data_IF_525001718865
#
_entry.id   IF_525001718865
#
_cell.length_a   1.000
_cell.length_b   1.000
_cell.length_c   1.000
_cell.angle_alpha   90.00
_cell.angle_beta   90.00
_cell.angle_gamma   90.00
#
_symmetry.space_group_name_H-M   'P 1'
#
loop_
_entity.id
_entity.type
_entity.pdbx_description
1 polymer ?
#
# COMPACT_ATOMS: atom_id res chain seq x y z
N UNK A 1 -14.56 -0.73 5.56
CA UNK A 1 -14.14 -0.56 6.94
C UNK A 1 -14.56 -0.03 7.64
N UNK A 2 -15.22 -0.10 8.88
CA UNK A 2 -15.54 1.17 9.65
C UNK A 2 -14.61 0.91 10.27
N UNK A 3 -14.24 2.59 10.49
CA UNK A 3 -13.11 2.40 11.51
C UNK A 3 -13.22 4.01 12.16
N UNK A 4 -12.96 4.12 13.77
CA UNK A 4 -12.99 5.39 14.44
C UNK A 4 -11.79 5.80 14.81
N UNK A 5 -11.59 7.32 15.29
CA UNK A 5 -11.41 7.62 16.87
C UNK A 5 -11.70 7.30 18.06
N UNK A 6 -11.23 7.13 18.88
CA UNK A 6 -12.29 6.76 20.63
C UNK A 6 -10.68 8.00 21.35
N UNK A 7 -11.24 7.90 22.63
CA UNK A 7 -10.43 8.28 24.34
C UNK A 7 -10.84 6.92 24.43
N UNK A 8 -9.12 6.79 25.04
CA UNK A 8 -8.74 5.54 25.85
C UNK A 8 -9.14 5.99 27.13
N UNK A 9 -9.18 5.16 27.85
CA UNK A 9 -9.31 5.43 30.11
C UNK A 9 -8.21 6.06 30.38
N UNK A 10 -7.00 5.66 29.25
CA UNK A 10 -5.50 6.51 29.92
C UNK A 10 -5.74 8.11 29.14
N UNK A 11 -6.86 8.36 28.60
CA UNK A 11 -7.14 9.56 28.25
C UNK A 11 -6.09 9.98 26.55
N UNK A 12 -5.27 9.30 26.18
CA UNK A 12 -5.19 8.47 25.17
C UNK A 12 -5.95 8.45 23.74
N UNK A 13 -5.66 8.61 22.05
CA UNK A 13 -6.55 8.89 21.07
C UNK A 13 -6.33 7.17 20.92
N UNK A 14 -7.59 6.51 20.61
CA UNK A 14 -7.15 4.90 20.13
C UNK A 14 -7.78 4.64 18.81
N UNK A 15 -7.40 3.51 18.11
CA UNK A 15 -7.94 3.22 16.67
C UNK A 15 -8.89 2.67 17.08
N UNK A 16 -10.31 2.47 16.85
CA UNK A 16 -11.53 1.27 16.90
C UNK A 16 -11.26 1.02 15.57
N UNK A 17 -11.57 -0.52 14.93
CA UNK A 17 -11.94 -1.05 13.72
C UNK A 17 -12.94 -2.02 13.95
N UNK A 18 -14.06 -1.98 13.71
CA UNK A 18 -15.26 -2.85 13.63
C UNK A 18 -14.81 -3.75 12.76
N UNK A 19 -14.94 -5.11 12.93
CA UNK A 19 -14.93 -6.69 12.60
C UNK A 19 -15.76 -7.28 12.71
N UNK A 20 -16.30 -8.24 11.36
CA UNK A 20 -17.59 -8.90 11.47
C UNK A 20 -18.11 -9.50 12.88
N UNK A 21 -16.79 -10.34 13.77
CA UNK A 21 -17.16 -10.80 14.68
C UNK A 21 -16.37 -9.93 16.17
N UNK A 22 -16.03 -8.47 15.86
CA UNK A 22 -15.48 -7.81 17.19
C UNK A 22 -15.16 -6.57 16.85
N UNK A 23 -13.98 -6.14 17.73
CA UNK A 23 -13.87 -4.79 17.31
C UNK A 23 -12.10 -4.80 17.40
N UNK A 24 -11.09 -4.49 16.79
CA UNK A 24 -9.83 -4.66 16.35
C UNK A 24 -9.76 -2.89 17.57
N UNK A 25 -8.97 -2.87 18.22
CA UNK A 25 -7.97 -1.82 19.09
C UNK A 25 -7.05 -1.67 19.00
N UNK A 26 -6.53 0.05 18.72
CA UNK A 26 -4.86 0.23 18.14
C UNK A 26 -4.95 1.61 19.16
N UNK A 27 -3.30 1.33 19.55
CA UNK A 27 -2.61 2.10 20.30
C UNK A 27 -2.40 3.60 18.43
N UNK A 28 -2.85 4.58 19.00
CA UNK A 28 -2.74 6.04 18.38
C UNK A 28 -0.69 6.43 17.54
N UNK A 29 0.04 6.20 18.57
CA UNK A 29 1.45 6.28 18.59
C UNK A 29 2.18 4.62 19.18
N UNK A 30 3.38 5.03 18.56
CA UNK A 30 4.06 3.56 19.42
C UNK A 30 3.59 2.38 18.62
N UNK A 31 4.32 1.20 19.45
CA UNK A 31 3.77 0.08 18.85
C UNK A 31 2.07 -0.19 18.83
N UNK A 32 1.61 -0.56 17.92
CA UNK A 32 -0.38 -1.14 17.52
C UNK A 32 -0.93 -1.26 19.05
N UNK A 33 -0.05 -2.49 19.37
CA UNK A 33 -0.69 -3.25 20.66
C UNK A 33 -0.32 -2.51 22.26
N UNK A 34 0.25 -1.67 22.21
CA UNK A 34 0.67 -0.90 22.91
C UNK A 34 1.69 -1.60 24.01
N UNK A 35 2.28 -2.42 23.56
CA UNK A 35 3.50 -3.52 24.48
C UNK A 35 4.43 -2.64 24.04
N UNK A 36 5.44 -3.26 25.07
CA UNK A 36 6.89 -2.36 24.86
C UNK A 36 7.86 -3.85 24.44
N UNK A 37 9.15 -3.73 24.07
CA UNK A 37 10.07 -5.04 23.98
C UNK A 37 11.18 -4.35 25.01
N UNK A 38 11.15 -4.93 26.39
CA UNK A 38 12.16 -4.17 27.19
C UNK A 38 12.27 -2.89 26.67
N UNK A 39 13.02 -2.23 26.90
CA UNK A 39 13.42 -1.03 26.58
C UNK A 39 13.42 -0.30 25.32
N UNK A 40 12.79 -0.95 24.32
CA UNK A 40 12.29 -0.90 22.71
C UNK A 40 11.10 -0.22 22.57
N UNK A 41 10.27 0.43 22.44
CA UNK A 41 9.39 0.38 21.31
C UNK A 41 8.86 -0.62 20.77
N UNK A 42 9.71 -1.37 19.88
CA UNK A 42 9.34 -2.26 18.60
C UNK A 42 10.68 -3.32 19.02
N UNK A 43 9.84 -4.84 18.45
CA UNK A 43 10.53 -5.90 17.92
C UNK A 43 11.64 -5.28 17.15
N UNK A 44 11.34 -4.31 15.70
CA UNK A 44 12.19 -3.56 14.75
C UNK A 44 13.37 -3.14 15.36
N UNK A 45 12.65 -2.16 16.57
CA UNK A 45 14.45 -1.71 17.14
C UNK A 45 14.96 -1.82 18.26
N UNK A 46 14.28 -2.90 18.81
CA UNK A 46 15.30 -4.29 19.48
C UNK A 46 15.85 -5.07 19.07
N UNK A 47 15.70 -5.23 17.63
CA UNK A 47 16.66 -5.99 16.79
C UNK A 47 17.87 -5.45 15.85
N UNK A 48 17.47 -3.49 15.91
CA UNK A 48 18.22 -2.97 15.64
C UNK A 48 18.97 -3.15 16.32
N UNK A 49 18.96 -2.55 17.34
CA UNK A 49 19.71 -2.35 18.31
C UNK A 49 20.77 -3.42 19.12
N UNK A 50 20.67 -5.02 18.79
CA UNK A 50 21.17 -6.11 18.93
C UNK A 50 21.85 -6.31 17.93
N UNK A 51 21.83 -6.02 16.52
CA UNK A 51 22.23 -5.93 15.32
C UNK A 51 23.45 -4.70 15.12
N UNK A 52 23.52 -3.55 15.77
CA UNK A 52 24.08 -2.50 16.19
C UNK A 52 25.55 -3.07 17.40
N UNK A 53 24.89 -3.75 18.45
CA UNK A 53 25.64 -4.33 19.31
C UNK A 53 26.61 -5.04 18.77
N UNK A 54 26.35 -6.01 18.29
CA UNK A 54 26.37 -7.73 17.43
C UNK A 54 28.11 -6.66 16.60
N UNK A 55 27.42 -5.74 15.90
CA UNK A 55 28.41 -5.00 14.70
C UNK A 55 29.42 -4.67 15.64
N UNK A 56 29.55 -4.32 16.76
CA UNK A 56 30.41 -3.24 17.24
C UNK A 56 31.18 -3.91 18.17
N UNK A 57 30.89 -5.20 18.63
CA UNK A 57 31.16 -6.66 19.33
C UNK A 57 32.10 -7.46 18.40
N UNK A 58 32.01 -7.39 17.25
CA UNK A 58 32.50 -8.53 15.87
C UNK A 58 32.65 -7.43 14.37
N UNK A 59 33.63 -6.60 14.66
CA UNK A 59 33.68 -5.27 13.43
C UNK A 59 34.31 -6.50 11.88
N UNK A 60 35.03 -7.50 12.25
CA UNK A 60 35.43 -8.52 10.93
C UNK A 60 34.71 -9.74 11.23
N UNK A 61 33.45 -9.86 11.67
CA UNK A 61 33.03 -11.17 12.01
C UNK A 61 32.01 -11.35 11.38
N UNK A 62 31.03 -11.97 10.94
CA UNK A 62 29.80 -12.65 10.41
C UNK A 62 28.94 -11.68 10.54
N UNK A 63 28.20 -11.16 9.80
CA UNK A 63 26.72 -10.37 10.27
C UNK A 63 25.77 -11.28 11.12
N UNK A 64 24.78 -10.60 12.25
CA UNK A 64 23.98 -10.97 12.48
C UNK A 64 22.88 -11.60 11.73
N UNK A 65 22.12 -13.08 12.30
CA UNK A 65 21.23 -13.63 11.12
C UNK A 65 20.35 -13.50 12.58
N UNK A 66 18.92 -13.27 11.75
CA UNK A 66 17.56 -13.49 12.62
C UNK A 66 17.28 -15.24 12.00
N UNK A 67 16.92 -15.53 13.49
CA UNK A 67 16.27 -17.08 13.33
C UNK A 67 14.75 -16.82 12.67
N UNK A 68 14.37 -17.95 12.85
CA UNK A 68 12.62 -17.95 11.82
C UNK A 68 11.72 -17.51 13.34
N UNK A 69 12.13 -17.66 14.51
CA UNK A 69 11.31 -17.28 15.83
C UNK A 69 11.15 -15.62 15.53
N UNK A 70 12.45 -15.02 15.39
CA UNK A 70 12.85 -13.52 15.50
C UNK A 70 11.79 -13.29 14.01
N UNK A 71 11.83 -13.50 13.10
CA UNK A 71 11.64 -13.26 12.13
C UNK A 71 9.44 -13.57 12.17
N UNK A 72 9.14 -14.46 12.48
CA UNK A 72 8.05 -14.11 13.25
C UNK A 72 7.26 -13.17 14.33
N UNK A 73 8.37 -12.74 14.82
CA UNK A 73 7.77 -11.72 15.93
C UNK A 73 7.86 -10.58 15.34
N UNK A 74 8.64 -10.47 14.14
CA UNK A 74 8.47 -8.67 13.31
C UNK A 74 7.15 -9.39 12.59
N UNK A 75 7.19 -10.00 11.73
CA UNK A 75 6.17 -10.81 11.10
C UNK A 75 4.52 -10.01 11.49
N UNK A 76 4.51 -10.51 12.66
CA UNK A 76 3.31 -10.29 13.29
C UNK A 76 3.07 -9.12 13.98
N UNK A 77 4.09 -7.65 14.33
CA UNK A 77 4.37 -6.78 14.72
C UNK A 77 3.80 -5.79 12.92
N UNK A 78 4.47 -6.40 12.00
CA UNK A 78 4.26 -6.15 10.42
C UNK A 78 2.91 -5.68 10.64
N UNK A 79 1.79 -7.14 10.47
CA UNK A 79 0.67 -7.05 10.71
C UNK A 79 0.14 -5.88 11.58
N UNK A 80 0.00 -5.91 12.71
CA UNK A 80 -0.37 -4.74 13.66
C UNK A 80 -0.52 -3.77 12.32
N UNK A 81 1.13 -3.09 12.44
CA UNK A 81 1.41 -1.80 11.41
C UNK A 81 0.26 -1.60 10.34
N UNK A 82 0.30 -2.36 9.59
CA UNK A 82 -0.78 -3.03 8.22
C UNK A 82 -2.37 -2.54 8.98
N UNK A 83 -2.75 -3.20 9.66
CA UNK A 83 -4.14 -2.57 10.51
C UNK A 83 -4.05 -1.54 10.49
N UNK A 84 -3.30 -0.57 11.56
CA UNK A 84 -3.44 1.01 11.70
C UNK A 84 -2.97 1.74 10.60
N UNK A 85 -1.85 1.66 9.36
CA UNK A 85 -1.93 2.58 8.39
C UNK A 85 -3.00 2.57 7.54
N UNK A 86 -3.80 1.07 7.87
CA UNK A 86 -5.33 1.00 6.42
C UNK A 86 -6.22 1.46 7.45
N UNK A 87 -6.09 1.52 8.63
CA UNK A 87 -6.75 2.63 9.48
C UNK A 87 -6.52 4.34 9.27
N UNK A 88 -5.77 4.58 8.89
CA UNK A 88 -5.18 5.83 9.27
C UNK A 88 -5.61 6.33 7.73
N UNK A 89 -5.38 5.07 6.88
CA UNK A 89 -5.89 5.71 5.82
C UNK A 89 -7.33 6.09 5.42
N UNK A 90 -8.05 5.03 5.73
CA UNK A 90 -9.42 5.40 6.11
C UNK A 90 -10.34 7.18 6.77
N UNK A 91 -9.15 7.22 7.25
CA UNK A 91 -9.42 8.54 8.26
C UNK A 91 -8.91 9.67 7.58
N UNK A 92 -8.43 9.73 6.25
CA UNK A 92 -7.65 10.34 6.03
C UNK A 92 -6.64 11.06 6.53
N UNK A 93 -5.72 10.46 7.62
CA UNK A 93 -4.66 11.02 8.14
C UNK A 93 -3.19 10.14 7.70
N UNK A 94 -3.38 11.05 6.55
CA UNK A 94 -2.23 10.46 5.56
C UNK A 94 -0.70 10.43 6.03
N UNK A 95 -0.41 11.32 6.69
CA UNK A 95 0.71 11.78 7.36
C UNK A 95 1.33 10.18 8.25
N UNK A 96 0.33 10.06 9.58
CA UNK A 96 0.25 9.24 9.99
C UNK A 96 0.51 7.77 9.21
N UNK A 97 -0.34 7.67 8.25
CA UNK A 97 -0.34 6.25 6.84
C UNK A 97 1.01 6.07 6.73
N UNK A 98 1.95 7.09 6.33
CA UNK A 98 2.64 7.54 5.76
C UNK A 98 4.16 7.30 6.67
N UNK A 99 4.13 7.32 7.99
CA UNK A 99 4.84 7.25 8.79
C UNK A 99 4.93 5.45 9.45
N UNK A 100 3.93 4.95 8.79
CA UNK A 100 3.25 3.40 9.45
C UNK A 100 3.60 2.48 8.11
N UNK A 101 3.48 3.26 7.02
CA UNK A 101 3.80 2.57 5.55
C UNK A 101 5.46 2.40 6.11
N UNK A 102 6.31 3.42 6.04
CA UNK A 102 7.36 3.64 5.96
C UNK A 102 8.49 2.97 6.75
N UNK A 103 7.70 2.82 8.32
CA UNK A 103 8.19 1.90 9.03
C UNK A 103 8.20 0.38 8.87
N UNK A 104 6.93 -0.27 8.02
CA UNK A 104 6.96 -1.36 7.28
C UNK A 104 8.25 -1.71 6.38
N UNK A 105 8.13 -0.94 5.69
CA UNK A 105 9.57 -0.72 4.32
C UNK A 105 10.55 -0.90 5.09
N UNK A 106 10.83 -0.28 6.01
CA UNK A 106 12.65 -0.35 6.73
C UNK A 106 12.38 -1.99 7.70
N UNK A 107 11.22 -2.39 8.10
CA UNK A 107 10.92 -3.55 8.83
C UNK A 107 11.67 -4.53 7.40
N UNK A 108 11.02 -4.77 6.25
CA UNK A 108 11.35 -5.55 5.05
C UNK A 108 12.42 -5.47 4.58
N UNK A 109 13.35 -4.47 4.80
CA UNK A 109 14.78 -4.49 4.56
C UNK A 109 15.30 -4.82 5.62
N UNK A 110 15.49 -4.53 6.56
CA UNK A 110 15.88 -5.08 7.86
C UNK A 110 16.03 -6.86 7.49
N UNK A 111 14.98 -7.31 7.33
CA UNK A 111 14.59 -8.64 7.88
C UNK A 111 15.18 -8.86 6.10
N UNK A 112 15.09 -8.58 4.86
CA UNK A 112 15.16 -9.08 3.74
C UNK A 112 17.40 -9.35 3.93
N UNK A 113 17.44 -8.21 4.82
CA UNK A 113 19.63 -8.14 4.95
C UNK A 113 19.86 -9.04 5.83
N UNK A 114 18.77 -9.45 6.57
CA UNK A 114 19.26 -10.42 8.12
C UNK A 114 18.87 -11.28 8.82
N UNK A 115 17.81 -12.20 7.80
CA UNK A 115 17.29 -13.24 7.64
C UNK A 115 18.09 -14.16 7.24
N UNK A 116 17.80 -15.44 7.91
CA UNK A 116 19.20 -16.51 7.79
C UNK A 116 18.30 -17.41 6.68
N UNK A 117 16.90 -17.44 6.52
CA UNK A 117 16.19 -18.08 4.99
C UNK A 117 15.62 -17.19 3.87
N UNK A 118 16.19 -17.39 2.84
CA UNK A 118 15.42 -16.71 1.84
C UNK A 118 13.83 -17.13 1.55
N UNK A 119 13.31 -18.36 2.55
CA UNK A 119 11.73 -17.93 2.76
C UNK A 119 11.00 -17.15 3.41
N UNK A 120 11.60 -16.85 5.19
CA UNK A 120 11.12 -15.91 5.62
C UNK A 120 11.70 -14.41 4.80
N UNK A 121 12.93 -14.05 3.88
CA UNK A 121 12.74 -12.64 3.10
C UNK A 121 11.47 -12.54 2.08
N UNK A 122 11.36 -13.79 1.58
CA UNK A 122 10.09 -13.58 0.58
C UNK A 122 8.66 -14.00 1.19
N UNK A 123 8.78 -13.97 2.30
CA UNK A 123 7.50 -13.85 3.29
C UNK A 123 7.28 -12.18 3.32
N UNK A 124 8.22 -11.54 3.73
CA UNK A 124 8.62 -9.41 4.10
C UNK A 124 8.11 -9.29 2.54
N UNK A 125 9.01 -9.61 1.38
CA UNK A 125 9.57 -8.74 0.38
C UNK A 125 8.32 -8.82 -0.49
N UNK A 126 7.49 -9.93 -0.32
CA UNK A 126 6.22 -10.06 -0.95
C UNK A 126 5.31 -9.08 -1.19
N UNK A 127 5.42 -8.24 -0.15
CA UNK A 127 4.46 -7.16 0.19
C UNK A 127 4.71 -5.63 -0.11
N UNK A 128 6.34 -5.73 -0.85
CA UNK A 128 6.82 -4.23 -0.60
C UNK A 128 6.39 -3.78 -1.91
N UNK A 129 6.24 -3.74 -2.81
CA UNK A 129 4.97 -3.35 -3.83
C UNK A 129 3.88 -2.69 -3.42
N UNK A 130 2.79 -3.50 -2.71
CA UNK A 130 1.90 -2.84 -1.90
C UNK A 130 1.98 -2.21 -0.82
N UNK A 131 3.04 -1.97 -0.34
CA UNK A 131 3.52 -1.56 1.07
C UNK A 131 3.69 0.00 0.48
N UNK A 132 4.97 -0.35 -0.82
CA UNK A 132 5.21 1.10 -1.45
C UNK A 132 4.02 1.87 -1.86
N UNK A 133 3.49 1.58 -2.56
CA UNK A 133 1.60 1.68 -3.24
C UNK A 133 1.76 3.00 -2.05
N UNK A 134 0.77 1.97 -1.14
CA UNK A 134 0.39 3.00 0.24
C UNK A 134 1.02 3.97 0.74
N UNK A 135 2.05 3.56 1.14
CA UNK A 135 2.87 5.20 1.13
C UNK A 135 3.31 5.67 0.16
N UNK A 136 3.14 5.62 -0.99
CA UNK A 136 3.37 6.76 -2.57
C UNK A 136 1.87 7.47 -1.80
N UNK A 137 0.58 6.75 -1.98
CA UNK A 137 -0.67 7.38 -1.91
C UNK A 137 -1.09 8.35 -1.06
N UNK A 138 -0.28 7.65 0.39
CA UNK A 138 -0.28 8.80 1.55
C UNK A 138 0.66 9.95 1.41
N UNK A 139 1.65 9.80 0.44
CA UNK A 139 2.46 11.35 0.92
C UNK A 139 2.35 12.45 -0.19
N UNK A 140 1.51 11.83 -1.91
CA UNK A 140 1.03 12.26 -2.91
C UNK A 140 -0.14 12.98 -2.22
N UNK A 141 -1.35 11.96 -2.19
CA UNK A 141 -2.52 12.75 -1.70
C UNK A 141 -2.50 14.12 -1.65
N UNK A 142 -2.32 14.29 -0.15
CA UNK A 142 -2.28 15.64 0.61
C UNK A 142 -1.83 16.55 -0.52
N UNK A 143 -0.40 16.22 -1.59
CA UNK A 143 0.32 17.34 -2.57
C UNK A 143 -0.93 17.33 -3.13
N UNK A 144 -1.56 16.37 -3.89
CA UNK A 144 -1.89 16.80 -4.87
C UNK A 144 -3.37 17.17 -4.83
N UNK A 145 -3.98 17.45 -3.36
CA UNK A 145 -5.26 18.46 -2.43
C UNK A 145 -4.58 19.23 -2.66
N UNK A 146 -3.68 19.63 -2.19
CA UNK A 146 -3.24 21.36 -2.00
C UNK A 146 -2.31 21.52 -3.21
N UNK A 147 -2.85 21.43 -4.57
CA UNK A 147 -2.63 21.08 -5.98
C UNK A 147 -1.22 21.50 -6.09
N UNK A 148 0.13 21.03 -5.30
CA UNK A 148 1.25 21.01 -5.78
C UNK A 148 1.31 19.72 -6.40
N UNK A 149 1.25 19.87 -7.72
CA UNK A 149 1.06 18.88 -8.34
C UNK A 149 2.62 18.57 -8.51
N UNK A 150 3.28 19.03 -9.00
CA UNK A 150 4.62 19.01 -9.19
C UNK A 150 5.44 17.73 -7.73
N UNK A 151 5.25 18.03 -6.77
CA UNK A 151 5.83 17.68 -5.32
C UNK A 151 4.61 16.20 -5.62
N UNK A 152 3.68 16.31 -5.74
CA UNK A 152 2.72 14.63 -6.10
C UNK A 152 3.09 14.37 -7.52
N UNK A 153 3.58 14.49 -8.16
CA UNK A 153 4.19 13.78 -9.53
C UNK A 153 5.47 12.75 -8.71
N UNK A 154 6.54 14.07 -8.20
CA UNK A 154 7.76 13.81 -7.77
C UNK A 154 7.65 12.54 -6.72
N UNK A 155 6.29 12.43 -6.23
CA UNK A 155 6.66 11.37 -5.10
C UNK A 155 5.85 10.10 -5.63
N UNK A 156 4.98 10.18 -6.67
CA UNK A 156 4.27 9.31 -7.85
C UNK A 156 5.63 8.74 -8.30
N UNK A 157 6.23 9.61 -8.82
CA UNK A 157 7.53 8.64 -9.98
C UNK A 157 8.58 8.57 -8.76
N UNK A 158 8.84 8.59 -7.79
CA UNK A 158 9.88 7.74 -6.54
C UNK A 158 8.70 6.68 -6.39
N UNK A 159 7.81 6.23 -6.43
CA UNK A 159 7.17 5.39 -5.64
C UNK A 159 6.89 4.44 -6.63
N UNK A 160 6.97 4.83 -8.24
CA UNK A 160 6.97 3.72 -9.40
C UNK A 160 8.12 3.28 -10.05
N UNK A 161 9.47 4.20 -9.09
CA UNK A 161 10.76 3.51 -9.39
C UNK A 161 11.13 2.40 -8.59
N UNK A 162 10.37 2.35 -7.24
CA UNK A 162 10.90 1.49 -6.20
C UNK A 162 9.94 -0.11 -6.13
N UNK A 163 8.83 0.42 -7.13
CA UNK A 163 8.05 -1.38 -7.22
C UNK A 163 9.07 -1.54 -9.02
N UNK A 164 9.49 -0.81 -9.91
CA UNK A 164 10.47 -1.42 -10.61
C UNK A 164 11.54 -2.12 -10.35
N UNK A 165 12.09 -1.15 -9.26
CA UNK A 165 13.36 -1.97 -8.87
C UNK A 165 13.31 -3.20 -7.73
N UNK A 166 12.63 -3.62 -7.48
CA UNK A 166 11.73 -4.37 -6.61
C UNK A 166 11.33 -5.62 -7.66
N UNK A 167 11.21 -5.37 -9.10
CA UNK A 167 10.85 -6.10 -10.37
C UNK A 167 12.04 -6.54 -10.80
N UNK A 168 12.85 -5.80 -10.58
CA UNK A 168 14.41 -5.80 -11.16
C UNK A 168 15.42 -6.93 -9.92
N UNK A 169 15.07 -6.87 -8.38
CA UNK A 169 15.35 -7.64 -7.87
C UNK A 169 14.96 -8.75 -7.77
N UNK A 170 13.88 -9.20 -8.55
CA UNK A 170 13.19 -10.76 -8.58
C UNK A 170 13.51 -10.79 -10.05
N UNK A 171 14.12 -10.47 -10.78
CA UNK A 171 14.12 -10.74 -11.99
C UNK A 171 12.92 -11.08 -12.72
N UNK A 172 11.85 -9.64 -12.82
CA UNK A 172 10.35 -10.31 -13.16
C UNK A 172 9.72 -8.55 -13.19
N UNK A 173 10.85 -7.79 -13.83
CA UNK A 173 10.84 -6.48 -14.66
C UNK A 173 9.88 -6.68 -16.13
N UNK A 174 9.80 -8.20 -16.98
CA UNK A 174 9.38 -8.09 -17.91
C UNK A 174 7.74 -8.81 -17.88
N UNK A 175 7.22 -8.82 -16.39
CA UNK A 175 5.98 -9.11 -15.87
C UNK A 175 5.43 -7.54 -15.22
N UNK A 176 6.11 -6.30 -15.56
CA UNK A 176 5.60 -5.14 -15.18
C UNK A 176 4.03 -4.88 -15.52
N UNK A 177 3.80 -5.33 -16.85
CA UNK A 177 2.05 -4.47 -16.73
C UNK A 177 1.55 -5.85 -16.08
N UNK A 178 1.78 -6.89 -15.57
CA UNK A 178 1.24 -7.35 -14.40
C UNK A 178 1.05 -7.04 -13.10
N UNK A 179 1.90 -6.54 -12.45
CA UNK A 179 1.80 -5.47 -11.72
C UNK A 179 0.92 -4.17 -11.74
N UNK A 180 0.00 -4.63 -10.42
CA UNK A 180 -1.74 -4.39 -10.42
C UNK A 180 -1.18 -2.73 -9.48
N UNK A 181 -0.05 -2.89 -8.82
CA UNK A 181 0.63 -1.55 -8.03
C UNK A 181 1.00 -0.49 -8.61
N UNK A 182 1.73 -1.23 -8.87
CA UNK A 182 2.76 -0.11 -10.38
C UNK A 182 1.52 0.07 -11.35
N UNK A 183 0.75 -0.54 -12.01
CA UNK A 183 0.17 0.11 -12.77
C UNK A 183 -1.16 1.30 -12.31
N UNK A 184 -1.73 0.83 -10.91
CA UNK A 184 -1.95 1.75 -10.49
C UNK A 184 -1.39 3.17 -10.25
N UNK A 185 -0.63 3.08 -9.97
CA UNK A 185 0.69 4.59 -9.66
C UNK A 185 0.32 4.90 -11.00
N UNK A 186 1.13 4.33 -11.97
CA UNK A 186 1.34 4.76 -13.29
C UNK A 186 -0.06 5.53 -13.90
N UNK A 187 -1.20 5.17 -13.64
CA UNK A 187 -2.37 5.82 -13.85
C UNK A 187 -2.95 6.76 -13.28
N UNK A 188 -2.34 7.19 -12.27
CA UNK A 188 -2.72 8.00 -11.15
C UNK A 188 -1.79 9.12 -11.67
N UNK A 189 -0.26 8.82 -11.99
CA UNK A 189 0.57 9.74 -12.43
C UNK A 189 0.29 10.30 -13.39
N UNK A 190 -0.37 9.94 -14.60
CA UNK A 190 -0.78 10.39 -15.89
C UNK A 190 -1.85 11.07 -15.20
N UNK A 191 -3.01 11.17 -14.90
CA UNK A 191 -4.33 11.66 -13.61
C UNK A 191 -3.91 12.79 -13.40
N UNK A 192 -2.72 13.04 -12.65
CA UNK A 192 -2.24 13.70 -12.03
C UNK A 192 -1.42 14.85 -13.04
N UNK A 193 -0.88 14.68 -13.83
CA UNK A 193 -0.06 15.86 -14.92
C UNK A 193 -1.26 16.21 -15.81
N UNK A 194 -2.23 15.48 -15.94
CA UNK A 194 -3.61 16.29 -16.54
C UNK A 194 -4.07 17.71 -16.15
N UNK A 195 -3.96 16.63 -14.33
CA UNK A 195 -4.58 17.96 -13.57
C UNK A 195 -3.89 19.05 -13.82
N UNK A 196 -2.53 19.06 -13.06
CA UNK A 196 -1.59 19.96 -13.78
C UNK A 196 -1.46 21.02 -14.58
N UNK A 197 -1.60 20.28 -16.10
CA UNK A 197 -1.92 20.85 -17.36
C UNK A 197 -2.94 21.44 -18.02
N UNK A 198 -4.52 21.31 -17.02
CA UNK A 198 -5.62 21.35 -17.23
C UNK A 198 -5.98 21.39 -18.55
N UNK A 199 -5.13 19.67 -19.62
CA UNK A 199 -5.59 19.51 -20.70
C UNK A 199 -6.59 18.29 -20.37
N UNK A 200 -7.88 18.22 -20.44
CA UNK A 200 -8.93 16.96 -20.45
C UNK A 200 -8.26 15.59 -20.94
N UNK A 201 -7.77 14.24 -20.01
CA UNK A 201 -7.74 13.37 -20.85
C UNK A 201 -8.32 13.32 -22.10
N UNK A 202 -8.06 13.26 -23.62
CA UNK A 202 -8.36 13.47 -24.37
C UNK A 202 -7.94 11.65 -24.62
N UNK A 203 -8.92 10.50 -24.04
CA UNK A 203 -8.99 9.27 -24.38
C UNK A 203 -7.69 8.57 -23.70
N UNK A 204 -8.08 7.97 -22.37
CA UNK A 204 -8.03 6.80 -22.14
C UNK A 204 -8.33 6.73 -20.85
N UNK A 205 -10.25 5.89 -20.52
CA UNK A 205 -10.78 5.14 -19.81
C UNK A 205 -12.16 5.65 -20.35
N UNK A 206 -12.61 5.71 -21.76
CA UNK A 206 -13.81 4.90 -22.13
C UNK A 206 -13.15 3.45 -22.18
N UNK A 207 -13.71 2.72 -21.03
CA UNK A 207 -13.39 1.16 -21.52
C UNK A 207 -13.93 1.05 -22.65
N UNK A 208 -13.01 0.19 -23.71
CA UNK A 208 -13.61 0.04 -25.10
C UNK A 208 -14.80 -0.55 -24.79
N UNK A 209 -15.69 -0.51 -25.54
CA UNK A 209 -17.40 -1.48 -25.62
C UNK A 209 -17.15 -2.83 -25.50
N UNK A 210 -15.74 -3.07 -25.74
CA UNK A 210 -15.77 -4.62 -25.92
C UNK A 210 -15.19 -5.07 -24.83
N UNK A 211 -14.42 -4.17 -23.67
CA UNK A 211 -13.81 -4.39 -22.36
C UNK A 211 -14.33 -4.54 -21.42
N UNK A 212 -15.71 -3.34 -21.33
CA UNK A 212 -17.08 -3.55 -20.65
C UNK A 212 -18.05 -4.31 -21.26
N UNK A 213 -18.17 -5.20 -22.56
CA UNK A 213 -18.77 -6.36 -22.61
C UNK A 213 -18.24 -7.76 -22.22
N UNK A 214 -16.51 -7.86 -21.73
CA UNK A 214 -16.31 -8.94 -21.54
C UNK A 214 -16.44 -8.54 -19.71
N UNK A 215 -16.48 -7.47 -19.36
CA UNK A 215 -16.43 -7.82 -17.44
C UNK A 215 -18.11 -7.53 -17.52
N UNK A 216 -18.77 -7.70 -18.57
CA UNK A 216 -20.54 -7.61 -18.28
C UNK A 216 -20.51 -9.13 -18.45
N UNK A 217 -20.28 -9.99 -19.62
CA UNK A 217 -19.98 -11.79 -19.32
C UNK A 217 -19.51 -12.26 -18.02
N UNK A 218 -18.68 -11.57 -17.65
CA UNK A 218 -18.06 -12.09 -16.05
C UNK A 218 -19.01 -11.70 -15.10
N UNK A 219 -19.81 -10.95 -15.51
CA UNK A 219 -20.54 -10.48 -14.18
C UNK A 219 -21.72 -11.40 -14.28
N UNK A 220 -21.98 -11.74 -15.06
CA UNK A 220 -23.11 -12.61 -15.57
C UNK A 220 -22.70 -13.78 -14.99
N UNK A 221 -21.58 -14.62 -15.49
CA UNK A 221 -21.14 -15.62 -14.84
C UNK A 221 -21.33 -16.00 -13.67
N UNK A 222 -20.88 -14.97 -13.05
CA UNK A 222 -20.64 -14.99 -11.72
C UNK A 222 -21.63 -14.72 -10.62
N UNK A 223 -22.89 -14.39 -11.23
CA UNK A 223 -24.48 -14.47 -11.04
C UNK A 223 -24.54 -12.66 -10.24
N UNK A 224 -23.46 -11.97 -10.27
CA UNK A 224 -23.32 -10.52 -9.95
C UNK A 224 -24.61 -9.43 -10.82
N UNK A 225 -25.98 -9.77 -10.53
CA UNK A 225 -26.68 -8.81 -11.70
C UNK A 225 -26.78 -7.59 -11.17
N UNK A 226 -26.42 -6.73 -9.86
CA UNK A 226 -26.54 -4.98 -10.01
C UNK A 226 -25.24 -4.74 -11.16
N UNK A 227 -24.29 -5.75 -10.83
CA UNK A 227 -23.00 -4.71 -11.57
C UNK A 227 -23.32 -5.53 -13.22
N UNK A 228 -23.52 -6.18 -13.44
CA UNK A 228 -24.19 -6.69 -14.73
C UNK A 228 -24.85 -5.65 -15.42
N UNK A 229 -26.43 -4.82 -14.79
CA UNK A 229 -26.95 -4.11 -14.83
C UNK A 229 -26.59 -2.69 -14.93
N UNK A 230 -25.30 -2.35 -13.93
CA UNK A 230 -24.38 -0.97 -14.56
C UNK A 230 -23.70 -1.44 -15.44
N UNK A 231 -22.49 -2.29 -15.93
CA UNK A 231 -22.22 -2.68 -17.13
C UNK A 231 -22.90 -2.46 -18.36
N UNK A 232 -24.11 -2.85 -18.32
CA UNK A 232 -25.01 -2.96 -19.37
C UNK A 232 -25.29 -1.47 -20.14
N UNK A 233 -25.63 -0.57 -18.56
CA UNK A 233 -26.35 0.91 -18.86
C UNK A 233 -25.23 2.07 -19.16
N UNK A 234 -23.88 1.51 -19.30
CA UNK A 234 -23.02 1.91 -19.32
C UNK A 234 -22.44 1.80 -20.66
N UNK A 235 -22.31 0.80 -21.03
CA UNK A 235 -22.34 0.31 -22.40
C UNK A 235 -23.52 1.02 -23.81
N UNK A 236 -24.79 1.17 -23.01
CA UNK A 236 -25.84 1.92 -23.38
C UNK A 236 -25.53 3.19 -23.63
N UNK A 237 -24.99 3.84 -22.76
CA UNK A 237 -24.36 5.25 -22.81
C UNK A 237 -23.62 5.67 -23.63
N UNK A 238 -22.45 4.86 -23.49
CA UNK A 238 -20.93 4.90 -24.62
C UNK A 238 -21.73 4.49 -26.04
N UNK A 239 -22.16 3.89 -26.72
CA UNK A 239 -23.18 3.36 -27.63
C UNK A 239 -23.86 4.49 -28.20
N UNK A 240 -24.87 4.62 -27.54
CA UNK A 240 -26.01 5.65 -28.24
C UNK A 240 -25.98 6.79 -28.11
N UNK A 241 -24.08 7.43 -27.66
CA UNK A 241 -23.44 8.93 -28.60
C UNK A 241 -23.18 9.32 -29.96
N UNK A 242 -23.24 7.91 -30.58
CA UNK A 242 -23.29 8.12 -32.20
C UNK A 242 -24.61 7.82 -32.62
N UNK A 243 -25.10 9.72 -32.70
CA UNK A 243 -26.54 9.38 -33.96
C UNK A 243 -25.44 9.18 -35.54
N UNK A 244 -26.14 8.73 -36.18
CA UNK A 244 -26.00 8.65 -37.66
C UNK A 244 -26.43 10.52 -38.42
N UNK A 245 -25.15 11.31 -39.06
CA UNK A 245 -25.32 12.24 -39.31
C UNK A 245 -26.55 11.69 -40.84
N UNK A 246 -27.45 12.94 -40.47
CA UNK A 246 -28.56 13.30 -41.88
C UNK A 246 -27.19 13.66 -43.15
N UNK A 247 -27.97 13.24 -43.77
CA UNK A 247 -27.84 13.18 -45.29
C UNK A 247 -29.00 14.20 -45.71
#
# INVERSE_FOLDING_TARGET
>A
MNVRIIKGDDGHDKIQVRLDLGVLQLEFNGRPDGERVGDHESWLEHYQARQREHDQAHPDGPPLMLESEDCLKLLREGVQYYHRYLSFWNLQRYELCARDTARNLKLFAFVREYARHDREKLQFDQWRPYVTMMHTRAVATPLAELRDFPAAIGAIDAGIESIRQFLIDYDQLHRAEECGELQQLIHWREETVARQTGVPKIGTSVKSVESLRAELDIAISEERFEDAARLRDEIRRISGGIAPGQM
#
